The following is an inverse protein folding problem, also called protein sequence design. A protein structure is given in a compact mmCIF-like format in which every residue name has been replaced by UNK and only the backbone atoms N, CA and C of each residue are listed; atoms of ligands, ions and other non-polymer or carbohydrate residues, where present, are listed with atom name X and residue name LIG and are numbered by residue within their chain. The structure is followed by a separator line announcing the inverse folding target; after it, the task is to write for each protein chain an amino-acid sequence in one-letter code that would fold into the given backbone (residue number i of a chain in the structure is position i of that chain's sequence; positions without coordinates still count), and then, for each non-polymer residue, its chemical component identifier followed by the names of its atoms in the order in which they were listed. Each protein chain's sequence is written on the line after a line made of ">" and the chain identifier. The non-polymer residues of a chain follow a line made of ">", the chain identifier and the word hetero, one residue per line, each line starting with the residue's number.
data_IF_759010715819
#
_entry.id   IF_759010715819
#
_cell.length_a   1.000
_cell.length_b   1.000
_cell.length_c   1.000
_cell.angle_alpha   90.00
_cell.angle_beta   90.00
_cell.angle_gamma   90.00
#
_symmetry.space_group_name_H-M   'P 1'
#
loop_
_entity.id
_entity.type
_entity.pdbx_description
1 polymer ?
#
# COMPACT_ATOMS: atom_id res chain seq x y z
N UNK A 1 -39.39 10.26 39.15
CA UNK A 1 -38.81 11.45 39.52
C UNK A 1 -39.91 12.45 40.43
N UNK A 2 -39.33 12.52 41.48
CA UNK A 2 -39.76 13.50 42.60
C UNK A 2 -39.68 14.94 42.68
N UNK A 3 -40.69 15.79 42.83
CA UNK A 3 -39.82 17.04 42.99
C UNK A 3 -39.69 17.68 44.41
N UNK A 4 -38.56 18.53 44.06
CA UNK A 4 -38.54 18.88 45.69
C UNK A 4 -39.81 19.50 46.43
N UNK A 5 -40.25 19.71 47.23
CA UNK A 5 -41.52 20.32 47.80
C UNK A 5 -41.30 21.76 47.68
N UNK A 6 -41.92 22.35 47.11
CA UNK A 6 -41.73 24.00 46.77
C UNK A 6 -41.68 24.29 45.28
N UNK A 7 -41.67 23.24 44.82
CA UNK A 7 -41.31 23.27 43.03
C UNK A 7 -42.90 24.29 42.69
N UNK A 8 -43.11 25.54 42.04
CA UNK A 8 -44.34 25.63 41.45
C UNK A 8 -44.49 24.94 40.41
N UNK A 9 -45.29 24.61 39.43
CA UNK A 9 -46.00 24.14 38.10
C UNK A 9 -44.87 24.90 37.41
N UNK A 10 -44.86 26.13 37.55
CA UNK A 10 -44.23 27.34 36.80
C UNK A 10 -42.92 27.27 36.67
N UNK A 11 -42.24 26.54 37.60
CA UNK A 11 -40.84 26.48 37.72
C UNK A 11 -41.01 25.47 36.96
N UNK A 12 -41.31 24.07 37.62
CA UNK A 12 -41.23 23.21 37.04
C UNK A 12 -41.49 22.47 34.95
N UNK A 13 -42.26 23.58 34.61
CA UNK A 13 -42.15 23.93 32.77
C UNK A 13 -41.21 24.41 32.40
N UNK A 14 -40.94 26.02 32.88
CA UNK A 14 -39.21 26.29 32.96
C UNK A 14 -38.08 25.24 32.34
N UNK A 15 -38.37 24.71 34.20
CA UNK A 15 -36.73 23.84 33.83
C UNK A 15 -36.89 22.45 32.71
N UNK A 16 -37.88 22.15 32.45
CA UNK A 16 -38.13 21.19 31.34
C UNK A 16 -38.40 21.65 30.20
N UNK A 17 -38.62 22.97 30.14
CA UNK A 17 -38.54 23.78 28.28
C UNK A 17 -37.14 23.96 28.49
N UNK A 18 -36.41 24.53 28.96
CA UNK A 18 -34.94 24.36 29.19
C UNK A 18 -33.89 23.33 28.75
N UNK A 19 -34.74 22.39 29.77
CA UNK A 19 -33.80 20.52 29.76
C UNK A 19 -34.34 20.12 27.90
N UNK A 20 -35.51 20.58 27.54
CA UNK A 20 -35.98 20.47 25.75
C UNK A 20 -34.64 20.73 25.29
N UNK A 21 -33.97 22.51 24.97
CA UNK A 21 -33.45 22.82 24.16
C UNK A 21 -32.30 22.26 24.48
N UNK A 22 -31.83 22.17 25.65
CA UNK A 22 -30.39 21.37 25.84
C UNK A 22 -30.41 20.30 25.27
N UNK A 23 -31.15 19.28 25.39
CA UNK A 23 -31.45 18.17 24.53
C UNK A 23 -31.72 18.27 22.77
N UNK A 24 -32.29 18.98 22.56
CA UNK A 24 -32.23 19.79 20.95
C UNK A 24 -30.57 20.05 20.37
N UNK A 25 -30.15 20.49 21.20
CA UNK A 25 -28.86 21.43 21.14
C UNK A 25 -27.74 19.78 20.96
N UNK A 26 -27.92 19.03 22.13
CA UNK A 26 -26.86 17.99 22.33
C UNK A 26 -27.30 16.70 20.99
N UNK A 27 -28.60 16.53 20.40
CA UNK A 27 -29.07 15.94 19.41
C UNK A 27 -28.39 16.47 18.01
N UNK A 28 -28.76 18.06 17.68
CA UNK A 28 -27.71 18.21 16.83
C UNK A 28 -26.62 18.21 16.54
N UNK A 29 -25.65 17.96 17.74
CA UNK A 29 -24.15 18.33 17.99
C UNK A 29 -24.00 17.08 17.75
N UNK A 30 -24.18 15.71 18.41
CA UNK A 30 -24.30 14.41 18.19
C UNK A 30 -24.28 13.60 16.19
N UNK A 31 -25.63 14.66 16.16
CA UNK A 31 -25.44 14.01 14.67
C UNK A 31 -24.74 14.37 13.52
N UNK A 32 -24.15 15.78 13.55
CA UNK A 32 -22.94 15.84 13.26
C UNK A 32 -21.89 15.46 13.26
N UNK A 33 -21.75 14.45 14.58
CA UNK A 33 -20.40 13.86 14.39
C UNK A 33 -20.69 12.96 14.34
N UNK A 34 -21.77 11.81 14.06
CA UNK A 34 -22.17 10.96 13.50
C UNK A 34 -21.68 10.96 12.27
N UNK A 35 -22.59 11.55 11.42
CA UNK A 35 -22.13 11.96 10.45
C UNK A 35 -20.46 12.41 9.80
N UNK A 36 -19.84 12.97 10.76
CA UNK A 36 -18.35 13.04 10.09
C UNK A 36 -17.58 11.82 10.21
N UNK A 37 -18.13 11.11 11.66
CA UNK A 37 -17.16 9.87 11.57
C UNK A 37 -17.95 8.43 10.62
N UNK A 38 -18.88 9.25 9.87
CA UNK A 38 -19.09 8.07 8.61
C UNK A 38 -18.79 8.41 7.56
N UNK A 39 -18.09 9.71 7.64
CA UNK A 39 -17.77 10.13 6.37
C UNK A 39 -15.83 9.40 6.66
N UNK A 40 -15.49 9.59 7.64
CA UNK A 40 -13.55 9.33 7.76
C UNK A 40 -13.65 7.45 7.86
N UNK A 41 -15.06 6.63 8.48
CA UNK A 41 -14.83 5.77 8.29
C UNK A 41 -15.13 5.39 6.56
N UNK A 42 -16.19 5.85 6.20
CA UNK A 42 -16.06 5.72 4.70
C UNK A 42 -14.28 6.15 3.93
N UNK A 43 -13.60 6.95 4.10
CA UNK A 43 -12.55 7.25 3.60
C UNK A 43 -11.23 6.24 4.36
N UNK A 44 -11.54 5.92 5.46
CA UNK A 44 -10.62 4.99 6.42
C UNK A 44 -10.53 3.35 5.26
N UNK A 45 -12.09 2.76 5.03
CA UNK A 45 -12.13 2.09 4.21
C UNK A 45 -11.61 2.22 2.82
N UNK A 46 -11.99 3.21 2.03
CA UNK A 46 -11.33 3.18 0.35
C UNK A 46 -9.55 2.87 0.62
N UNK A 47 -9.22 4.12 1.92
CA UNK A 47 -7.52 4.05 1.64
C UNK A 47 -7.31 2.34 2.30
N UNK A 48 -7.95 1.90 3.09
CA UNK A 48 -7.39 -0.08 3.22
C UNK A 48 -7.27 -0.81 1.71
N UNK A 49 -8.77 -0.55 1.24
CA UNK A 49 -8.88 -1.20 0.15
C UNK A 49 -7.69 -0.65 -1.15
N UNK A 50 -7.37 0.44 -1.19
CA UNK A 50 -6.30 0.75 -2.30
C UNK A 50 -5.02 0.37 -1.35
N UNK A 51 -4.53 0.22 -0.07
CA UNK A 51 -3.23 -0.14 0.44
C UNK A 51 -3.35 -1.74 0.09
N UNK A 52 -4.50 -2.79 0.17
CA UNK A 52 -4.35 -4.28 0.41
C UNK A 52 -4.18 -4.21 -1.71
N UNK A 53 -4.98 -3.69 -2.49
CA UNK A 53 -4.31 -3.64 -3.85
C UNK A 53 -3.18 -3.49 -4.30
N UNK A 54 -2.68 -2.31 -3.54
CA UNK A 54 -0.79 -1.99 -3.84
C UNK A 54 0.29 -3.25 -3.41
N UNK A 55 -0.16 -3.79 -1.57
CA UNK A 55 0.36 -4.50 -1.53
C UNK A 55 0.05 -6.02 -2.22
N UNK A 56 -0.84 -6.73 -2.82
CA UNK A 56 -0.87 -7.67 -3.64
C UNK A 56 -0.06 -7.34 -5.10
N UNK A 57 0.52 -5.69 -5.76
CA UNK A 57 1.01 -5.64 -6.80
C UNK A 57 2.36 -5.78 -6.22
N UNK A 58 2.85 -4.95 -5.26
CA UNK A 58 4.01 -5.56 -4.98
C UNK A 58 4.67 -7.19 -4.26
N UNK A 59 3.58 -7.73 -3.92
CA UNK A 59 3.81 -9.58 -3.84
C UNK A 59 4.23 -9.92 -5.05
N UNK A 60 3.07 -9.68 -5.98
CA UNK A 60 3.21 -10.17 -6.82
C UNK A 60 4.81 -9.94 -7.79
N UNK A 61 4.93 -8.51 -8.16
CA UNK A 61 6.21 -8.15 -8.50
C UNK A 61 7.77 -8.39 -7.46
N UNK A 62 7.59 -8.70 -6.37
CA UNK A 62 8.43 -9.66 -5.32
C UNK A 62 8.48 -10.83 -5.86
N UNK A 63 7.70 -11.60 -6.17
CA UNK A 63 7.64 -13.09 -6.58
C UNK A 63 8.54 -13.21 -8.11
N UNK A 64 8.37 -12.48 -8.61
CA UNK A 64 8.54 -12.51 -10.11
C UNK A 64 10.09 -11.80 -10.14
N UNK A 65 10.86 -10.82 -9.11
CA UNK A 65 12.20 -10.42 -9.05
C UNK A 65 13.03 -11.60 -8.25
N UNK A 66 12.28 -12.45 -7.38
CA UNK A 66 12.84 -13.31 -6.62
C UNK A 66 13.11 -14.43 -7.31
N UNK A 67 12.27 -15.06 -8.76
CA UNK A 67 12.64 -15.93 -9.69
C UNK A 67 13.62 -15.58 -10.56
N UNK A 68 13.83 -14.26 -11.20
CA UNK A 68 14.51 -13.57 -12.12
C UNK A 68 15.74 -13.74 -11.02
N UNK A 69 16.03 -13.09 -10.09
CA UNK A 69 17.38 -13.36 -9.18
C UNK A 69 17.81 -15.27 -9.03
N UNK A 70 16.93 -15.78 -8.75
CA UNK A 70 17.38 -17.10 -8.66
C UNK A 70 17.90 -17.58 -10.46
N UNK A 71 17.06 -17.50 -11.46
CA UNK A 71 17.25 -18.00 -12.64
C UNK A 71 18.84 -17.36 -12.89
N UNK A 72 19.65 -16.05 -12.48
CA UNK A 72 20.35 -15.53 -12.90
C UNK A 72 21.38 -15.94 -12.04
N UNK A 73 21.00 -16.59 -10.50
CA UNK A 73 22.30 -16.94 -9.76
C UNK A 73 22.66 -19.22 -10.67
N UNK A 74 21.32 -18.96 -10.68
CA UNK A 74 21.99 -20.62 -11.39
C UNK A 74 22.41 -20.37 -12.62
N UNK A 75 22.43 -19.41 -13.56
CA UNK A 75 23.44 -19.04 -15.07
C UNK A 75 24.75 -18.36 -14.68
N UNK A 76 24.84 -17.91 -13.02
CA UNK A 76 25.97 -17.53 -12.32
C UNK A 76 26.80 -18.75 -12.32
N UNK A 77 26.59 -19.80 -11.53
CA UNK A 77 26.76 -21.00 -11.09
C UNK A 77 27.60 -21.84 -12.30
N UNK A 78 26.66 -22.23 -13.67
CA UNK A 78 26.66 -22.87 -14.80
C UNK A 78 27.84 -22.27 -15.34
N UNK A 79 27.76 -20.97 -15.70
CA UNK A 79 29.06 -19.79 -15.93
C UNK A 79 30.58 -20.18 -15.00
N UNK A 80 30.53 -20.23 -13.92
CA UNK A 80 31.91 -20.38 -13.09
C UNK A 80 32.25 -22.64 -13.53
N UNK A 81 31.18 -23.08 -13.60
CA UNK A 81 31.39 -24.30 -13.45
C UNK A 81 32.16 -24.52 -14.63
N UNK A 82 31.75 -23.80 -16.02
CA UNK A 82 32.18 -24.10 -17.51
C UNK A 82 33.72 -23.48 -17.61
N UNK A 83 33.61 -22.55 -16.89
CA UNK A 83 34.75 -21.79 -17.15
C UNK A 83 35.62 -22.29 -16.12
N UNK A 84 35.72 -23.10 -15.09
CA UNK A 84 36.76 -24.17 -14.36
C UNK A 84 37.11 -25.38 -15.24
N UNK A 85 36.15 -25.83 -16.52
CA UNK A 85 36.01 -27.15 -17.62
C UNK A 85 37.15 -26.35 -18.69
N UNK A 86 36.41 -25.36 -19.10
CA UNK A 86 36.91 -24.50 -20.29
C UNK A 86 37.51 -22.84 -19.98
N UNK A 87 38.50 -22.12 -19.34
CA UNK A 87 38.54 -21.11 -18.61
C UNK A 87 38.64 -19.86 -19.74
N UNK A 88 38.88 -20.41 -21.02
CA UNK A 88 38.29 -19.18 -22.15
C UNK A 88 37.49 -19.60 -22.98
N UNK A 89 36.87 -20.09 -22.80
CA UNK A 89 35.15 -20.15 -23.31
C UNK A 89 34.18 -19.25 -23.42
N UNK A 90 33.83 -19.26 -21.98
CA UNK A 90 32.86 -18.02 -21.37
C UNK A 90 32.98 -16.77 -21.74
N UNK A 91 35.00 -16.41 -21.52
CA UNK A 91 35.22 -15.19 -22.33
C UNK A 91 35.33 -15.02 -23.88
N UNK A 92 35.07 -15.83 -24.91
CA UNK A 92 35.17 -16.13 -25.92
C UNK A 92 33.55 -16.15 -27.00
N UNK A 93 32.80 -16.53 -25.58
CA UNK A 93 31.15 -16.49 -25.92
C UNK A 93 30.62 -14.86 -24.99
N UNK A 94 31.02 -14.63 -24.39
CA UNK A 94 31.12 -13.30 -23.73
C UNK A 94 31.47 -12.17 -24.76
N UNK A 95 32.75 -12.37 -25.51
CA UNK A 95 33.36 -11.60 -26.83
C UNK A 95 31.85 -11.68 -27.72
N UNK A 96 31.24 -13.01 -28.24
CA UNK A 96 31.45 -13.09 -29.35
C UNK A 96 29.15 -12.85 -29.21
N UNK A 97 28.86 -13.14 -28.05
CA UNK A 97 27.16 -12.80 -27.76
C UNK A 97 26.97 -12.00 -26.75
N UNK A 98 27.89 -11.04 -26.16
CA UNK A 98 28.02 -10.15 -24.76
C UNK A 98 27.72 -8.73 -25.96
N UNK A 99 28.18 -7.65 -24.77
CA UNK A 99 27.89 -6.25 -25.24
C UNK A 99 29.17 -5.70 -26.24
N UNK A 100 29.96 -6.14 -26.29
CA UNK A 100 31.28 -6.23 -27.24
C UNK A 100 31.04 -7.01 -28.22
N UNK A 101 30.46 -7.98 -28.43
CA UNK A 101 29.88 -8.54 -29.89
C UNK A 101 29.46 -7.79 -30.89
N UNK A 102 28.99 -6.38 -30.92
CA UNK A 102 28.63 -5.45 -32.09
C UNK A 102 30.27 -4.71 -32.17
N UNK A 103 31.07 -4.45 -31.45
CA UNK A 103 31.88 -3.83 -31.35
C UNK A 103 32.94 -4.68 -32.36
N UNK A 104 33.09 -5.69 -32.10
CA UNK A 104 34.12 -6.77 -32.93
C UNK A 104 33.30 -6.77 -34.75
N UNK A 105 32.03 -7.35 -34.09
CA UNK A 105 31.47 -6.49 -36.05
C UNK A 105 32.25 -5.39 -36.84
N UNK A 106 32.02 -4.25 -35.94
CA UNK A 106 32.28 -3.34 -36.57
C UNK A 106 33.64 -3.32 -36.99
N UNK A 107 34.83 -4.03 -36.66
CA UNK A 107 35.61 -4.00 -36.78
C UNK A 107 36.29 -5.13 -37.94
N UNK A 108 35.75 -5.82 -37.87
CA UNK A 108 35.62 -7.26 -39.18
C UNK A 108 35.07 -6.85 -40.17
N UNK A 109 33.95 -5.37 -40.24
CA UNK A 109 33.56 -5.35 -41.25
C UNK A 109 34.56 -4.21 -41.71
N UNK A 110 35.74 -3.42 -41.32
CA UNK A 110 36.44 -2.83 -41.68
C UNK A 110 38.08 -3.35 -41.96
N UNK A 111 38.00 -4.52 -41.86
CA UNK A 111 39.33 -4.61 -42.60
C UNK A 111 38.71 -6.30 -43.82
#
# INVERSE_FOLDING_TARGET
>A
MSWPIGTTVSMATRRLDSDIVDLARDSTALKRDNAELRRQLMAAQRAAEHAEEALAISREAHAVMTLQIAQLEKLARELIRGAEQQPHWPLARWVKFGPMATLLTSIKDQA
#
